data_IF_981291773683
#
_entry.id   IF_981291773683
#
_cell.length_a   1.000
_cell.length_b   1.000
_cell.length_c   1.000
_cell.angle_alpha   90.00
_cell.angle_beta   90.00
_cell.angle_gamma   90.00
#
_symmetry.space_group_name_H-M   'P 1'
#
loop_
_entity.id
_entity.type
_entity.pdbx_description
1 polymer ?
#
# COMPACT_ATOMS: atom_id res chain seq x y z
N UNK A 1 -0.37 -7.50 -61.61
CA UNK A 1 -0.08 -8.73 -60.65
C UNK A 1 1.05 -9.25 -59.96
N UNK A 2 0.70 -8.54 -58.58
CA UNK A 2 1.32 -7.90 -57.25
C UNK A 2 2.13 -9.38 -56.62
N UNK A 3 3.55 -9.89 -56.96
CA UNK A 3 3.96 -10.56 -55.99
C UNK A 3 3.77 -10.08 -54.41
N UNK A 4 3.60 -10.96 -53.65
CA UNK A 4 3.41 -10.65 -51.99
C UNK A 4 4.61 -10.72 -51.27
N UNK A 5 5.57 -9.81 -51.05
CA UNK A 5 6.99 -10.56 -50.17
C UNK A 5 6.01 -10.60 -48.96
N UNK A 6 6.27 -12.06 -48.74
CA UNK A 6 5.79 -12.68 -46.92
C UNK A 6 7.38 -11.90 -46.50
N UNK A 7 7.12 -10.89 -45.25
CA UNK A 7 7.88 -10.83 -44.40
C UNK A 7 7.60 -11.64 -43.26
N UNK A 8 8.33 -12.29 -42.58
CA UNK A 8 8.60 -13.61 -41.82
C UNK A 8 8.36 -12.53 -40.10
N UNK A 9 7.37 -11.94 -39.17
CA UNK A 9 7.46 -11.39 -38.41
C UNK A 9 7.90 -12.51 -37.39
N UNK A 10 9.35 -11.98 -36.79
CA UNK A 10 9.33 -12.86 -35.91
C UNK A 10 9.07 -12.10 -34.71
N UNK A 11 7.74 -12.40 -34.26
CA UNK A 11 7.51 -12.31 -32.63
C UNK A 11 7.66 -13.22 -32.03
N UNK A 12 9.58 -12.21 -31.48
CA UNK A 12 9.77 -12.55 -30.06
C UNK A 12 9.22 -12.80 -28.90
N UNK A 13 8.40 -13.67 -28.57
CA UNK A 13 7.69 -13.47 -27.12
C UNK A 13 8.75 -14.19 -26.78
N UNK A 14 9.71 -13.12 -25.67
CA UNK A 14 11.17 -12.95 -24.76
C UNK A 14 9.62 -13.04 -23.34
N UNK A 15 9.91 -14.44 -23.02
CA UNK A 15 9.32 -15.29 -21.78
C UNK A 15 9.78 -14.42 -20.65
N UNK A 16 9.65 -13.36 -19.99
CA UNK A 16 10.69 -12.53 -19.26
C UNK A 16 10.31 -13.47 -17.94
N UNK A 17 10.44 -15.16 -17.66
CA UNK A 17 10.87 -15.41 -16.60
C UNK A 17 11.89 -15.37 -15.89
N UNK A 18 12.61 -14.15 -15.40
CA UNK A 18 12.84 -14.25 -13.99
C UNK A 18 12.05 -14.49 -12.86
N UNK A 19 12.64 -15.45 -12.35
CA UNK A 19 11.91 -16.08 -11.28
C UNK A 19 13.00 -15.36 -10.09
N UNK A 20 12.46 -14.28 -9.03
CA UNK A 20 13.42 -13.75 -8.38
C UNK A 20 12.75 -14.18 -6.69
N UNK A 21 13.42 -15.51 -6.57
CA UNK A 21 12.73 -16.33 -5.31
C UNK A 21 12.96 -15.37 -4.07
N UNK A 22 12.97 -14.20 -3.95
CA UNK A 22 12.88 -13.52 -2.37
C UNK A 22 11.68 -12.69 -2.45
N UNK A 23 10.37 -12.82 -2.81
CA UNK A 23 9.08 -11.88 -2.39
C UNK A 23 8.11 -13.36 -1.86
N UNK A 24 8.07 -13.70 -0.92
CA UNK A 24 6.91 -15.34 -0.64
C UNK A 24 5.52 -14.63 -0.62
N UNK A 25 5.26 -14.05 -1.33
CA UNK A 25 3.65 -13.71 -1.56
C UNK A 25 3.29 -14.76 -2.58
N UNK A 26 2.49 -15.45 -2.88
CA UNK A 26 2.13 -16.30 -4.11
C UNK A 26 1.23 -14.80 -5.13
N UNK A 27 1.48 -15.31 -6.46
CA UNK A 27 0.75 -13.75 -7.48
C UNK A 27 -0.41 -13.99 -6.87
N UNK A 28 -1.61 -14.67 -6.50
CA UNK A 28 -2.68 -15.19 -6.71
C UNK A 28 -3.12 -14.30 -4.75
N UNK A 29 -2.16 -14.35 -4.27
CA UNK A 29 -2.76 -13.25 -2.64
C UNK A 29 -3.05 -11.72 -3.04
N UNK A 30 -1.63 -11.30 -3.74
CA UNK A 30 -1.20 -10.19 -4.35
C UNK A 30 -2.47 -9.25 -5.80
N UNK A 31 -3.20 -10.60 -6.36
CA UNK A 31 -4.20 -10.34 -7.21
C UNK A 31 -5.18 -10.13 -6.42
N UNK A 32 -5.32 -11.04 -5.18
CA UNK A 32 -6.65 -10.93 -4.32
C UNK A 32 -6.84 -10.04 -3.71
N UNK A 33 -5.56 -9.20 -2.65
CA UNK A 33 -5.25 -7.71 -2.21
C UNK A 33 -5.64 -6.40 -3.13
N UNK A 34 -5.34 -7.19 -4.56
CA UNK A 34 -5.61 -6.17 -5.37
C UNK A 34 -7.13 -5.57 -5.72
N UNK A 35 -7.85 -6.82 -5.99
CA UNK A 35 -9.59 -6.95 -6.30
C UNK A 35 -10.14 -6.36 -4.92
N UNK A 36 -9.81 -6.86 -4.25
CA UNK A 36 -10.38 -6.21 -2.56
C UNK A 36 -10.07 -4.44 -2.39
N UNK A 37 -8.99 -4.26 -2.85
CA UNK A 37 -8.71 -2.52 -2.84
C UNK A 37 -9.38 -1.87 -3.83
N UNK A 38 -9.94 -2.39 -4.79
CA UNK A 38 -10.59 -2.09 -5.80
C UNK A 38 -11.95 -1.87 -5.67
N UNK A 39 -12.26 -2.96 -5.01
CA UNK A 39 -13.86 -2.78 -4.73
C UNK A 39 -14.14 -1.79 -3.62
N UNK A 40 -13.40 -1.64 -2.88
CA UNK A 40 -13.87 -0.94 -1.98
C UNK A 40 -13.37 1.10 -2.39
N UNK A 41 -12.57 0.70 -3.37
CA UNK A 41 -12.21 2.16 -4.07
C UNK A 41 -13.37 2.48 -5.13
N UNK A 42 -13.96 1.13 -5.65
CA UNK A 42 -15.56 1.73 -6.41
C UNK A 42 -16.28 1.43 -5.00
N UNK A 43 -16.65 1.35 -4.09
CA UNK A 43 -17.48 2.12 -2.93
C UNK A 43 -17.68 3.26 -2.72
N UNK A 44 -15.99 3.63 -2.49
CA UNK A 44 -15.83 5.17 -2.16
C UNK A 44 -16.04 6.02 -3.21
N UNK A 45 -16.45 5.53 -4.72
CA UNK A 45 -16.68 6.37 -5.62
C UNK A 45 -17.56 7.06 -6.09
N UNK A 46 -19.01 6.16 -5.24
CA UNK A 46 -20.47 6.32 -5.67
C UNK A 46 -21.19 7.14 -4.67
N UNK A 47 -22.43 7.54 -4.67
CA UNK A 47 -22.94 8.21 -3.57
C UNK A 47 -22.92 6.80 -2.67
N UNK A 48 -23.33 7.73 -1.40
CA UNK A 48 -23.38 8.68 -0.83
C UNK A 48 -21.83 9.37 -0.45
N UNK A 49 -20.88 8.63 -0.70
CA UNK A 49 -19.34 8.56 -0.34
C UNK A 49 -18.92 9.36 -1.47
N UNK A 50 -19.13 9.31 -2.54
CA UNK A 50 -18.29 10.57 -3.72
C UNK A 50 -18.29 12.04 -3.11
N UNK A 51 -16.99 12.42 -3.25
CA UNK A 51 -16.91 13.77 -3.19
C UNK A 51 -17.15 14.37 -1.40
N UNK A 52 -17.56 13.66 -0.31
CA UNK A 52 -17.85 13.78 0.70
C UNK A 52 -16.71 12.96 1.91
N UNK A 53 -16.23 12.15 1.19
CA UNK A 53 -15.29 11.38 1.45
C UNK A 53 -13.95 11.12 0.59
N UNK A 54 -12.57 11.24 0.89
CA UNK A 54 -11.44 10.09 0.58
C UNK A 54 -10.84 9.34 1.30
N UNK A 55 -10.84 8.19 0.82
CA UNK A 55 -10.22 7.08 1.10
C UNK A 55 -9.47 5.94 0.62
N UNK A 56 -8.39 5.82 1.21
CA UNK A 56 -7.27 4.85 0.18
C UNK A 56 -7.55 3.55 1.28
N UNK A 57 -7.59 2.23 0.65
CA UNK A 57 -7.82 0.85 1.08
C UNK A 57 -6.21 0.47 0.73
N UNK A 58 -6.33 -0.42 1.43
CA UNK A 58 -5.15 -1.06 1.42
C UNK A 58 -5.47 -2.85 1.72
N UNK A 59 -5.49 -3.73 0.82
CA UNK A 59 -5.45 -5.12 1.53
C UNK A 59 -4.09 -5.57 1.84
N UNK A 60 -4.15 -6.42 2.71
CA UNK A 60 -2.29 -7.66 3.15
C UNK A 60 -3.75 -8.86 3.41
N UNK A 61 -3.38 -9.84 2.98
CA UNK A 61 -3.81 -11.25 3.66
C UNK A 61 -5.08 -10.88 4.72
N UNK A 62 -6.57 -10.31 3.73
CA UNK A 62 -7.42 -10.60 4.83
C UNK A 62 -7.66 -9.24 5.93
N UNK A 63 -6.35 -8.33 5.93
CA UNK A 63 -6.56 -7.44 6.71
C UNK A 63 -6.71 -6.17 6.08
N UNK A 64 -7.37 -5.39 6.12
CA UNK A 64 -8.21 -3.76 5.68
C UNK A 64 -7.24 -2.58 5.96
N UNK A 65 -6.76 -2.19 5.72
CA UNK A 65 -6.27 -0.45 5.97
C UNK A 65 -6.95 0.43 5.20
N UNK A 66 -8.01 1.21 6.27
CA UNK A 66 -9.21 2.17 5.29
C UNK A 66 -7.85 3.65 5.60
N UNK A 67 -7.60 4.59 4.84
CA UNK A 67 -6.69 5.72 5.38
C UNK A 67 -7.44 6.99 4.62
N UNK A 68 -7.95 8.12 5.38
CA UNK A 68 -8.14 9.06 4.77
C UNK A 68 -9.05 10.01 5.78
N UNK A 69 -9.83 10.41 4.95
CA UNK A 69 -10.95 11.65 5.18
C UNK A 69 -12.52 11.04 5.18
N UNK A 70 -13.28 11.55 5.85
CA UNK A 70 -14.99 11.72 5.69
C UNK A 70 -14.93 12.96 6.43
N UNK A 71 -16.26 13.50 5.85
CA UNK A 71 -16.88 14.80 6.32
C UNK A 71 -17.38 14.27 7.60
N UNK A 72 -18.03 13.48 7.91
CA UNK A 72 -19.00 13.12 9.29
C UNK A 72 -18.51 11.79 9.74
N UNK A 73 -19.29 11.47 10.83
CA UNK A 73 -18.99 10.31 11.36
C UNK A 73 -19.86 9.36 10.62
N UNK A 74 -20.91 9.78 10.38
CA UNK A 74 -22.19 8.69 10.02
C UNK A 74 -21.75 8.22 8.29
N UNK A 75 -20.95 9.04 7.52
CA UNK A 75 -20.25 9.03 6.22
C UNK A 75 -19.49 7.78 6.75
N UNK A 76 -18.39 8.51 7.88
CA UNK A 76 -17.18 7.26 8.11
C UNK A 76 -17.67 5.61 8.29
N UNK A 77 -18.48 6.06 9.42
CA UNK A 77 -19.34 4.63 10.12
C UNK A 77 -20.32 3.97 9.17
N UNK A 78 -20.71 4.59 8.25
CA UNK A 78 -21.51 4.14 6.92
C UNK A 78 -20.73 3.22 5.60
N UNK A 79 -19.52 4.16 5.19
CA UNK A 79 -18.76 3.12 4.60
C UNK A 79 -18.20 2.01 5.14
N UNK A 80 -17.41 2.12 6.18
CA UNK A 80 -16.61 1.48 7.22
C UNK A 80 -17.56 0.14 7.07
N UNK A 81 -19.02 0.04 7.54
CA UNK A 81 -20.07 -0.91 7.79
C UNK A 81 -19.93 -1.25 5.74
N UNK A 82 -20.06 -0.81 4.99
CA UNK A 82 -20.05 -1.37 3.66
C UNK A 82 -18.77 -2.09 3.30
N UNK A 83 -17.49 -1.86 3.84
CA UNK A 83 -16.59 -2.49 3.40
C UNK A 83 -16.51 -3.33 4.16
N UNK A 84 -17.04 -3.76 5.58
CA UNK A 84 -17.03 -5.18 6.31
C UNK A 84 -17.84 -6.20 5.67
N UNK A 85 -18.86 -5.91 4.47
CA UNK A 85 -19.63 -6.45 4.10
C UNK A 85 -18.88 -7.40 2.57
N UNK A 86 -17.84 -6.60 2.22
CA UNK A 86 -16.81 -7.47 1.31
C UNK A 86 -16.51 -9.11 1.76
N UNK A 87 -16.97 -10.00 0.92
CA UNK A 87 -16.02 -11.02 1.35
C UNK A 87 -14.63 -11.12 1.11
N UNK A 88 -13.66 -12.04 2.14
CA UNK A 88 -12.29 -12.11 1.88
C UNK A 88 -11.73 -10.79 2.67
N UNK A 89 -12.66 -10.11 3.37
CA UNK A 89 -11.95 -9.23 4.35
C UNK A 89 -12.68 -9.19 5.38
N UNK A 90 -11.53 -10.01 6.46
CA UNK A 90 -11.08 -10.54 8.05
C UNK A 90 -11.47 -9.12 9.19
N UNK A 91 -10.37 -8.07 8.66
CA UNK A 91 -10.29 -7.47 9.86
C UNK A 91 -10.33 -5.98 8.93
N UNK A 92 -10.61 -4.70 9.57
CA UNK A 92 -10.39 -3.72 9.17
C UNK A 92 -10.05 -2.79 9.96
N UNK A 93 -8.69 -2.09 10.14
CA UNK A 93 -8.20 -0.74 10.68
C UNK A 93 -8.47 0.35 10.11
N UNK A 94 -9.41 0.71 10.75
CA UNK A 94 -10.26 2.38 10.31
C UNK A 94 -9.25 3.38 10.75
N UNK A 95 -8.46 3.94 10.19
CA UNK A 95 -7.45 5.47 9.82
C UNK A 95 -8.31 6.45 9.23
N UNK A 96 -9.38 6.35 9.37
CA UNK A 96 -10.25 7.68 7.85
C UNK A 96 -10.47 9.12 9.41
N UNK A 97 -9.83 10.20 9.09
CA UNK A 97 -9.96 11.34 10.00
C UNK A 97 -11.51 12.03 10.01
N UNK A 98 -12.46 12.66 11.14
CA UNK A 98 -13.59 13.53 10.08
C UNK A 98 -12.93 14.50 10.15
N UNK A 99 -12.77 14.70 8.88
CA UNK A 99 -12.52 15.83 8.10
C UNK A 99 -12.53 16.43 6.75
N UNK A 100 -12.78 17.64 6.47
CA UNK A 100 -12.85 17.49 4.63
C UNK A 100 -12.04 16.89 3.88
N UNK A 101 -12.09 16.20 2.77
CA UNK A 101 -11.04 15.83 2.08
C UNK A 101 -9.83 16.53 2.13
N UNK A 102 -8.49 16.09 1.51
CA UNK A 102 -7.43 17.01 1.32
C UNK A 102 -7.88 17.73 -0.07
N UNK A 103 -7.28 19.19 -0.47
CA UNK A 103 -7.04 19.80 -1.25
C UNK A 103 -5.85 18.64 -2.05
N UNK A 104 -6.33 19.53 -3.46
CA UNK A 104 -4.62 18.38 -4.36
C UNK A 104 -3.19 19.26 -4.11
N UNK A 105 -3.25 20.61 -3.26
CA UNK A 105 -1.98 20.59 -2.57
C UNK A 105 -1.38 20.05 -1.63
N UNK A 106 -2.31 19.44 -0.73
CA UNK A 106 -2.20 18.45 0.27
C UNK A 106 -1.51 16.86 0.21
N UNK A 107 -2.59 16.48 -1.43
CA UNK A 107 -1.84 15.51 -1.71
C UNK A 107 -0.73 15.44 -2.38
N UNK A 108 -0.64 16.74 -3.11
CA UNK A 108 0.82 16.79 -3.50
C UNK A 108 2.38 16.86 -2.47
N UNK A 109 1.70 17.84 -1.70
CA UNK A 109 3.04 17.54 -0.43
C UNK A 109 2.85 16.18 0.03
N UNK A 110 2.11 15.29 0.17
CA UNK A 110 2.30 14.14 0.62
C UNK A 110 2.86 13.01 0.33
N UNK A 111 2.73 13.10 -1.37
CA UNK A 111 3.26 12.43 -2.67
C UNK A 111 4.57 12.39 -2.56
N UNK A 112 5.04 13.93 -2.70
CA UNK A 112 6.50 14.21 -1.98
C UNK A 112 7.70 14.07 -0.86
N UNK A 113 6.69 14.11 0.01
CA UNK A 113 7.01 13.14 1.69
C UNK A 113 6.90 11.99 1.36
N UNK A 114 6.27 10.91 0.87
CA UNK A 114 6.01 9.52 0.56
C UNK A 114 7.66 9.32 -0.50
N UNK A 115 7.50 10.23 -1.52
CA UNK A 115 9.13 9.95 -1.87
C UNK A 115 9.94 10.28 -1.22
N UNK A 116 10.44 10.95 -0.24
CA UNK A 116 11.30 11.31 0.57
C UNK A 116 11.94 10.28 1.88
N UNK A 117 10.46 9.73 2.16
CA UNK A 117 10.35 8.49 3.11
C UNK A 117 11.25 7.11 2.26
N UNK A 118 10.38 6.63 1.50
CA UNK A 118 10.91 6.01 0.39
C UNK A 118 12.24 5.79 -0.10
N UNK A 119 12.51 6.98 -0.10
CA UNK A 119 14.59 7.48 -0.86
C UNK A 119 15.04 7.06 0.48
N UNK A 120 14.58 8.01 1.54
CA UNK A 120 15.44 6.98 2.85
C UNK A 120 16.07 6.03 3.26
N UNK A 121 14.82 4.91 3.27
CA UNK A 121 14.54 3.52 3.46
C UNK A 121 15.38 3.01 2.95
N UNK A 122 15.17 3.20 1.57
CA UNK A 122 16.38 2.92 0.75
C UNK A 122 18.15 2.99 0.68
N UNK A 123 18.23 3.83 1.62
CA UNK A 123 19.49 4.60 2.02
C UNK A 123 19.74 3.58 3.08
N UNK A 124 19.45 2.54 3.81
CA UNK A 124 19.23 2.37 4.84
C UNK A 124 19.66 0.68 4.87
N UNK A 125 20.93 0.05 5.29
CA UNK A 125 21.56 -1.08 4.73
C UNK A 125 20.94 -2.29 5.26
N UNK A 126 20.05 -1.61 6.87
CA UNK A 126 19.53 -2.63 8.01
C UNK A 126 18.04 -3.03 7.03
N UNK A 127 17.26 -1.92 6.22
CA UNK A 127 16.43 -2.53 5.57
C UNK A 127 16.22 -2.94 3.78
N UNK A 128 17.77 -3.50 3.09
CA UNK A 128 18.09 -3.54 2.20
C UNK A 128 17.17 -5.11 1.68
N UNK A 129 16.70 -5.95 2.59
CA UNK A 129 16.35 -7.31 2.46
C UNK A 129 14.55 -7.12 3.49
N UNK A 130 14.08 -6.41 2.94
CA UNK A 130 13.07 -6.23 3.18
C UNK A 130 11.90 -5.07 2.52
N UNK A 131 11.07 -5.19 1.93
CA UNK A 131 10.01 -4.35 1.20
C UNK A 131 9.16 -3.89 2.42
N UNK A 132 9.05 -2.50 2.34
CA UNK A 132 8.00 -1.59 3.05
C UNK A 132 7.55 -0.85 2.15
N UNK A 133 5.81 -0.96 2.14
CA UNK A 133 5.03 -0.13 1.68
C UNK A 133 5.02 0.97 2.77
N UNK A 134 5.24 2.19 1.99
CA UNK A 134 4.95 3.41 2.30
C UNK A 134 4.18 4.28 1.90
N UNK A 135 2.79 4.72 2.61
CA UNK A 135 1.90 5.53 2.07
C UNK A 135 2.04 6.92 2.95
N UNK A 136 1.37 8.10 2.68
CA UNK A 136 1.10 9.31 3.10
C UNK A 136 -0.13 10.13 2.70
N UNK A 137 -1.13 10.37 4.19
CA UNK A 137 -1.93 11.05 4.12
C UNK A 137 -2.28 11.53 4.97
N UNK A 138 -2.36 13.41 4.68
CA UNK A 138 -2.39 14.21 6.13
C UNK A 138 -1.24 14.12 6.22
N UNK A 139 -0.07 13.92 5.95
CA UNK A 139 1.43 13.79 6.35
C UNK A 139 1.54 13.45 7.86
N UNK A 140 0.65 12.23 7.76
CA UNK A 140 0.96 10.75 8.72
C UNK A 140 1.33 9.53 7.52
N UNK A 141 2.24 9.11 8.19
CA UNK A 141 3.23 8.15 7.26
C UNK A 141 2.78 6.73 8.09
N UNK A 142 1.83 6.16 6.75
CA UNK A 142 1.84 4.34 7.35
C UNK A 142 2.70 3.96 6.65
N UNK A 143 3.29 2.91 7.58
CA UNK A 143 4.18 2.11 7.02
C UNK A 143 4.03 0.15 7.21
N UNK A 144 3.93 -0.34 6.34
CA UNK A 144 2.91 -1.66 6.37
C UNK A 144 4.50 -2.60 5.85
N UNK A 145 4.56 -3.97 5.96
CA UNK A 145 5.75 -4.86 5.62
C UNK A 145 5.72 -5.97 6.33
N UNK A 146 6.11 -7.08 5.81
CA UNK A 146 6.72 -8.21 6.94
C UNK A 146 8.25 -8.12 7.29
N UNK A 147 8.49 -7.81 8.48
CA UNK A 147 9.82 -7.27 8.75
C UNK A 147 10.24 -7.47 10.21
N UNK A 148 11.06 -7.63 10.69
CA UNK A 148 11.57 -8.42 12.04
C UNK A 148 11.40 -6.67 12.96
N UNK A 149 11.61 -6.67 14.34
CA UNK A 149 11.65 -5.29 15.23
C UNK A 149 12.69 -4.38 15.35
N UNK A 150 14.14 -4.96 14.94
CA UNK A 150 14.66 -4.31 14.24
C UNK A 150 14.27 -3.59 12.80
N UNK A 151 14.33 -4.26 12.35
CA UNK A 151 13.62 -3.02 11.10
C UNK A 151 12.27 -2.41 10.89
N UNK A 152 11.48 -2.69 11.38
CA UNK A 152 10.14 -1.72 11.72
C UNK A 152 10.85 -0.35 12.75
N UNK A 153 11.47 -0.55 13.60
CA UNK A 153 12.34 0.17 14.58
C UNK A 153 13.22 1.28 13.64
N UNK A 154 14.32 1.10 12.81
CA UNK A 154 14.83 1.62 11.93
C UNK A 154 14.35 1.86 11.15
N UNK A 155 13.30 1.41 10.65
CA UNK A 155 12.38 2.44 9.04
C UNK A 155 11.24 3.36 10.31
N UNK A 156 10.68 3.12 11.07
CA UNK A 156 10.12 4.49 12.05
C UNK A 156 10.81 5.26 12.61
N UNK A 157 12.11 5.14 12.90
CA UNK A 157 13.42 6.29 13.26
C UNK A 157 13.65 7.00 11.67
N UNK A 158 13.71 6.14 10.93
CA UNK A 158 14.43 7.08 9.26
C UNK A 158 12.67 7.87 9.39
N UNK A 159 11.71 7.10 9.36
CA UNK A 159 10.69 7.95 8.81
C UNK A 159 10.01 9.20 9.38
N UNK A 160 10.07 9.40 11.03
CA UNK A 160 9.53 9.90 11.68
C UNK A 160 10.49 11.04 12.23
N UNK A 161 11.88 11.05 11.20
CA UNK A 161 12.77 12.06 11.58
C UNK A 161 12.80 12.95 10.18
N UNK A 162 11.92 12.94 9.19
CA UNK A 162 11.89 13.51 8.22
C UNK A 162 10.95 14.52 8.27
N UNK A 163 11.90 15.81 7.89
CA UNK A 163 10.87 17.21 7.97
C UNK A 163 9.23 17.06 7.08
N UNK A 164 8.48 17.10 7.97
CA UNK A 164 6.87 17.15 7.22
C UNK A 164 6.49 16.07 7.91
N UNK A 165 6.90 15.15 8.19
CA UNK A 165 5.83 13.67 8.95
C UNK A 165 5.62 14.19 10.11
N UNK A 166 4.45 14.24 10.60
CA UNK A 166 3.30 14.54 11.80
C UNK A 166 3.45 13.25 12.50
N UNK A 167 2.77 11.97 12.06
CA UNK A 167 3.12 10.74 12.99
C UNK A 167 3.56 10.01 11.88
N UNK A 168 4.25 8.69 12.46
CA UNK A 168 4.13 7.54 11.88
C UNK A 168 3.29 6.32 12.41
N UNK A 169 2.42 5.46 11.80
CA UNK A 169 1.45 4.39 12.04
C UNK A 169 2.33 3.40 11.35
N UNK A 170 2.62 2.70 12.20
CA UNK A 170 3.22 0.80 12.10
C UNK A 170 2.06 0.36 12.39
N UNK A 171 2.13 -0.41 10.53
CA UNK A 171 0.94 -1.34 10.34
C UNK A 171 2.16 -2.79 9.60
N UNK A 172 3.07 -2.84 10.43
CA UNK A 172 3.81 -3.98 10.12
C UNK A 172 3.31 -5.48 10.69
N UNK A 173 3.89 -6.45 9.88
CA UNK A 173 3.57 -8.01 10.84
C UNK A 173 5.09 -8.29 11.03
N UNK A 174 5.16 -8.69 12.44
CA UNK A 174 6.95 -9.48 12.54
C UNK A 174 6.71 -11.14 12.49
N UNK A 175 8.10 -11.00 11.96
CA UNK A 175 8.93 -12.03 12.56
C UNK A 175 9.95 -12.57 12.83
N UNK A 176 10.26 -13.84 13.20
CA UNK A 176 11.51 -13.85 14.10
C UNK A 176 12.46 -14.50 12.95
N UNK A 177 13.41 -13.73 12.60
CA UNK A 177 14.38 -14.48 11.64
C UNK A 177 15.24 -15.91 12.37
N UNK A 178 14.80 -16.61 11.18
CA UNK A 178 15.14 -18.69 12.04
C UNK A 178 16.84 -18.12 11.73
N UNK A 179 17.11 -18.76 13.60
CA UNK A 179 18.95 -19.16 13.42
C UNK A 179 19.14 -20.32 12.74
N UNK A 180 20.05 -19.76 11.88
CA UNK A 180 20.79 -20.52 10.79
C UNK A 180 21.92 -21.03 11.79
N UNK A 181 21.73 -22.76 11.63
CA UNK A 181 22.79 -23.23 12.66
C UNK A 181 24.12 -22.81 12.39
N UNK A 182 24.58 -22.49 12.90
CA UNK A 182 26.32 -22.03 13.19
C UNK A 182 26.84 -23.77 12.27
N UNK A 183 27.80 -23.26 11.02
CA UNK A 183 28.36 -24.08 10.46
C UNK A 183 29.69 -24.05 11.18
#
# INVERSE_FOLDING_TARGET
>A
MKKALILAAVLGLSACSTIYEQDTRSAKTELSDTHLAMEVAGIVNKPPYRGDTRVNAVSYDGKMLLIGQAKTEALRSSLVQKVREINGIETIYDQIRIKPPLSLGDVSKDTWLTTKVKSALIGSKKLNNVNIKVITEDSEVFLLGYVTYEQANEATEIARNISGVKQVIKGFQYYEPQQQPAQ
#
